data_IF_790969945489
#
_entry.id   IF_790969945489
#
_cell.length_a   1.000
_cell.length_b   1.000
_cell.length_c   1.000
_cell.angle_alpha   90.00
_cell.angle_beta   90.00
_cell.angle_gamma   90.00
#
_symmetry.space_group_name_H-M   'P 1'
#
loop_
_entity.id
_entity.type
_entity.pdbx_description
1 polymer ?
#
# COMPACT_ATOMS: atom_id res chain seq x y z
N UNK A 1 -6.12 -16.96 -0.16
CA UNK A 1 -6.05 -15.84 0.63
C UNK A 1 -6.87 -14.54 1.13
N UNK A 2 -7.44 -14.76 2.49
CA UNK A 2 -8.65 -13.85 2.81
C UNK A 2 -8.26 -12.60 3.08
N UNK A 3 -9.03 -11.57 2.55
CA UNK A 3 -9.04 -10.10 2.73
C UNK A 3 -9.51 -9.80 4.09
N UNK A 4 -8.64 -9.42 4.82
CA UNK A 4 -8.67 -8.63 6.11
C UNK A 4 -9.96 -7.50 5.72
N UNK A 5 -10.56 -7.65 6.33
CA UNK A 5 -11.75 -6.63 6.81
C UNK A 5 -10.92 -5.46 7.13
N UNK A 6 -11.84 -4.25 6.70
CA UNK A 6 -11.67 -3.10 6.93
C UNK A 6 -10.76 -2.47 7.84
N UNK A 7 -9.54 -1.53 8.01
CA UNK A 7 -9.44 -1.72 9.49
C UNK A 7 -10.10 -0.67 10.87
N UNK A 8 -10.75 -0.77 11.45
CA UNK A 8 -12.07 -0.49 12.08
C UNK A 8 -11.83 0.89 12.56
N UNK A 9 -10.32 1.46 12.74
CA UNK A 9 -9.40 2.42 13.59
C UNK A 9 -8.69 3.13 12.73
N UNK A 10 -9.11 2.63 11.61
CA UNK A 10 -8.33 3.84 10.47
C UNK A 10 -9.25 4.82 10.53
N UNK A 11 -8.62 6.14 11.51
CA UNK A 11 -9.19 7.96 11.71
C UNK A 11 -9.13 8.20 10.17
N UNK A 12 -10.86 8.43 9.45
CA UNK A 12 -10.90 9.10 8.22
C UNK A 12 -10.68 8.15 7.13
N UNK A 13 -9.89 7.09 7.33
CA UNK A 13 -10.08 6.35 5.90
C UNK A 13 -11.16 5.55 5.84
N UNK A 14 -11.68 5.86 4.71
CA UNK A 14 -13.03 5.14 4.34
C UNK A 14 -13.25 5.33 2.38
N UNK A 15 -12.39 5.11 1.87
CA UNK A 15 -12.19 5.14 0.36
C UNK A 15 -10.89 3.77 0.02
N UNK A 16 -11.55 2.87 -0.41
CA UNK A 16 -10.84 1.92 -0.95
C UNK A 16 -10.21 2.67 -2.72
N UNK A 17 -8.79 2.71 -2.34
CA UNK A 17 -8.50 2.71 -3.69
C UNK A 17 -8.12 1.52 -4.81
N UNK A 18 -8.16 2.17 -5.79
CA UNK A 18 -7.71 0.92 -7.26
C UNK A 18 -6.75 0.64 -6.71
N UNK A 19 -6.76 -1.52 -7.30
CA UNK A 19 -5.84 -2.31 -7.67
C UNK A 19 -5.21 -2.53 -8.68
N UNK A 20 -4.09 -2.66 -9.04
CA UNK A 20 -3.83 -3.24 -10.12
C UNK A 20 -4.32 -4.87 -10.43
N UNK A 21 -4.03 -5.03 -12.00
CA UNK A 21 -4.18 -6.86 -12.13
C UNK A 21 -2.94 -7.54 -11.35
N UNK A 22 -1.80 -7.16 -11.87
CA UNK A 22 -0.99 -7.96 -11.93
C UNK A 22 0.63 -7.28 -10.58
N UNK A 23 0.26 -6.15 -10.45
CA UNK A 23 1.53 -5.07 -9.66
C UNK A 23 2.03 -6.37 -8.66
N UNK A 24 2.97 -6.58 -7.98
CA UNK A 24 3.63 -7.32 -7.35
C UNK A 24 3.18 -6.72 -5.70
N UNK A 25 2.79 -6.16 -5.33
CA UNK A 25 2.26 -5.17 -4.07
C UNK A 25 0.91 -5.38 -3.86
N UNK A 26 -0.14 -4.80 -5.45
CA UNK A 26 -1.40 -4.77 -4.98
C UNK A 26 -2.22 -5.09 -5.89
N UNK A 27 -1.72 -6.43 -6.62
CA UNK A 27 -2.04 -6.80 -7.68
C UNK A 27 -2.92 -8.29 -7.39
N UNK A 28 -4.24 -8.08 -7.44
CA UNK A 28 -5.38 -8.89 -6.92
C UNK A 28 -5.25 -10.38 -7.35
N UNK A 29 -5.13 -10.19 -9.09
CA UNK A 29 -5.34 -11.38 -9.91
C UNK A 29 -3.21 -12.14 -9.95
N UNK A 30 -2.87 -11.24 -9.66
CA UNK A 30 -1.14 -12.17 -9.26
C UNK A 30 -0.63 -13.06 -7.96
N UNK A 31 -1.07 -14.10 -8.32
CA UNK A 31 -0.56 -15.18 -7.50
C UNK A 31 0.60 -15.47 -6.43
N UNK A 32 1.74 -14.42 -7.05
CA UNK A 32 2.73 -14.88 -5.92
C UNK A 32 3.12 -13.48 -5.66
N UNK A 33 2.29 -12.18 -5.75
CA UNK A 33 2.00 -10.86 -5.41
C UNK A 33 1.98 -10.72 -3.48
N UNK A 34 1.50 -10.03 -3.27
CA UNK A 34 1.56 -9.68 -1.76
C UNK A 34 -0.20 -9.41 -1.54
N UNK A 35 -0.72 -8.93 -2.23
CA UNK A 35 -2.22 -8.34 -2.51
C UNK A 35 -2.56 -7.41 -1.70
N UNK A 36 -2.27 -6.24 -1.61
CA UNK A 36 -2.18 -5.38 -0.93
C UNK A 36 -3.83 -4.36 -0.95
N UNK A 37 -4.45 -4.59 -0.46
CA UNK A 37 -5.69 -3.38 -0.35
C UNK A 37 -5.19 -2.06 0.39
N UNK A 38 -5.42 -0.83 0.02
CA UNK A 38 -5.34 0.38 0.55
C UNK A 38 -6.86 1.08 0.25
N UNK A 39 -7.04 1.77 1.79
CA UNK A 39 -7.86 2.75 2.10
C UNK A 39 -7.28 4.33 2.09
N UNK A 40 -7.88 5.69 2.01
CA UNK A 40 -7.45 6.72 2.05
C UNK A 40 -8.43 7.28 3.01
N UNK A 41 -8.03 8.89 3.38
CA UNK A 41 -8.98 9.81 3.49
C UNK A 41 -9.37 10.74 3.02
N UNK A 42 -8.93 10.70 1.60
CA UNK A 42 -8.69 11.85 0.60
C UNK A 42 -7.96 13.23 0.69
N UNK A 43 -7.29 13.01 1.71
CA UNK A 43 -6.23 14.26 2.42
C UNK A 43 -4.89 13.85 2.58
N UNK A 44 -4.17 12.88 2.20
CA UNK A 44 -2.66 12.62 1.86
C UNK A 44 -2.29 11.42 3.04
N UNK A 45 -3.38 10.87 3.81
CA UNK A 45 -3.08 9.58 4.51
C UNK A 45 -4.03 8.15 4.06
N UNK A 46 -2.76 7.66 3.78
CA UNK A 46 -3.16 5.83 3.24
C UNK A 46 -3.21 4.87 4.56
N UNK A 47 -3.81 4.05 4.30
CA UNK A 47 -3.62 2.78 5.47
C UNK A 47 -3.93 1.37 4.53
N UNK A 48 -3.56 0.01 5.36
CA UNK A 48 -3.48 -1.13 4.86
C UNK A 48 -3.11 -1.75 6.14
N UNK A 49 -4.00 -3.08 6.05
CA UNK A 49 -3.45 -4.26 7.34
C UNK A 49 -3.29 -5.76 6.25
N UNK A 50 -2.59 -6.20 6.75
CA UNK A 50 -1.81 -7.33 6.45
C UNK A 50 -1.51 -8.21 7.14
N UNK A 51 -1.05 -9.65 6.65
CA UNK A 51 -0.74 -10.81 7.26
C UNK A 51 0.30 -11.66 6.30
N UNK A 52 1.79 -11.44 6.09
CA UNK A 52 2.59 -11.99 5.18
C UNK A 52 2.47 -13.31 5.40
N UNK A 53 2.39 -14.15 4.67
CA UNK A 53 2.64 -15.39 4.52
C UNK A 53 4.48 -15.71 4.71
N UNK A 54 4.52 -17.26 5.33
CA UNK A 54 5.78 -18.06 5.57
C UNK A 54 6.62 -17.65 4.04
N UNK A 55 5.89 -17.88 3.02
CA UNK A 55 6.81 -17.84 1.61
C UNK A 55 7.63 -16.71 1.32
N UNK A 56 7.36 -15.40 1.95
CA UNK A 56 7.86 -14.29 1.81
C UNK A 56 8.93 -14.28 2.75
N UNK A 57 9.19 -15.43 3.69
CA UNK A 57 10.11 -14.69 4.76
C UNK A 57 11.61 -14.80 4.03
N UNK A 58 12.59 -14.23 4.80
CA UNK A 58 14.04 -14.13 4.80
C UNK A 58 14.77 -14.88 5.53
N UNK A 59 14.89 -14.70 6.76
CA UNK A 59 15.26 -15.86 7.94
C UNK A 59 13.93 -16.27 8.78
N UNK A 60 14.50 -17.53 9.10
CA UNK A 60 12.98 -18.45 9.60
C UNK A 60 11.87 -17.79 10.62
N UNK A 61 10.88 -17.18 10.19
CA UNK A 61 9.44 -16.99 10.74
C UNK A 61 9.92 -15.43 10.80
N UNK A 62 10.12 -15.01 9.61
CA UNK A 62 10.87 -13.16 9.58
C UNK A 62 10.35 -12.80 8.26
N UNK A 63 9.65 -11.92 7.74
CA UNK A 63 9.55 -11.10 6.89
C UNK A 63 10.87 -10.88 6.25
N UNK A 64 11.31 -10.73 4.43
CA UNK A 64 12.02 -10.69 4.05
C UNK A 64 12.16 -9.17 3.98
N UNK A 65 13.50 -8.36 4.20
CA UNK A 65 13.73 -6.88 3.68
C UNK A 65 13.08 -6.80 3.08
N UNK A 66 13.31 -7.23 1.14
CA UNK A 66 12.95 -6.85 0.26
C UNK A 66 11.43 -6.61 0.03
N UNK A 67 10.79 -7.58 0.81
CA UNK A 67 9.00 -7.44 0.97
C UNK A 67 8.64 -6.50 1.83
N UNK A 68 9.13 -6.05 2.92
CA UNK A 68 9.00 -4.49 3.76
C UNK A 68 9.40 -3.25 2.85
N UNK A 69 10.53 -3.45 2.01
CA UNK A 69 11.05 -2.49 1.51
C UNK A 69 9.09 -2.49 0.55
N UNK A 70 8.91 -3.61 -0.33
CA UNK A 70 8.07 -3.39 -1.17
C UNK A 70 6.53 -2.76 -0.86
N UNK A 71 6.41 -3.28 0.94
CA UNK A 71 5.05 -2.57 1.28
C UNK A 71 5.27 -1.67 1.36
N UNK A 72 6.30 -0.65 1.68
CA UNK A 72 6.60 0.83 2.26
C UNK A 72 7.18 1.60 0.79
N UNK A 73 7.27 1.18 -0.19
CA UNK A 73 7.40 1.98 -1.55
C UNK A 73 5.73 1.40 -2.46
N UNK A 74 5.01 0.80 -2.67
CA UNK A 74 3.94 0.93 -2.69
C UNK A 74 2.80 1.79 -1.84
N UNK A 75 2.66 1.92 -0.46
CA UNK A 75 1.82 2.96 0.16
C UNK A 75 2.52 4.02 -0.03
N UNK A 76 3.62 4.80 0.15
CA UNK A 76 4.10 5.91 -0.29
C UNK A 76 3.82 6.69 -1.51
N UNK A 77 3.89 5.43 -2.56
CA UNK A 77 3.08 5.71 -3.86
C UNK A 77 1.73 5.61 -3.72
N UNK A 78 0.58 5.04 -3.12
CA UNK A 78 -0.63 5.60 -2.54
C UNK A 78 -0.61 7.20 -2.00
N UNK A 79 -0.20 7.45 -1.21
CA UNK A 79 -0.16 8.83 -0.72
C UNK A 79 -0.76 9.79 -1.85
N UNK A 80 0.01 9.75 -3.24
CA UNK A 80 -0.35 10.94 -4.07
C UNK A 80 -1.31 10.42 -4.67
N UNK A 81 -1.77 9.59 -4.57
CA UNK A 81 -3.23 9.58 -5.13
C UNK A 81 -4.68 9.69 -4.22
N UNK A 82 -4.02 10.11 -3.29
CA UNK A 82 -5.58 10.20 -2.33
C UNK A 82 -6.32 11.54 -2.83
N UNK A 83 -6.03 12.43 -3.36
CA UNK A 83 -6.42 13.59 -3.91
C UNK A 83 -6.68 13.52 -5.47
N UNK A 84 -6.15 12.38 -5.82
CA UNK A 84 -6.38 12.30 -7.64
C UNK A 84 -6.21 10.72 -7.73
N UNK A 85 -7.48 9.72 -8.07
CA UNK A 85 -6.96 8.71 -8.05
C UNK A 85 -6.18 7.84 -9.59
N UNK A 86 -6.42 9.36 -10.22
CA UNK A 86 -5.90 8.54 -11.70
C UNK A 86 -3.81 9.17 -11.45
N UNK A 87 -3.77 9.83 -10.72
CA UNK A 87 -2.05 10.21 -10.28
C UNK A 87 -1.64 8.72 -9.93
N UNK A 88 -0.45 8.96 -11.51
CA UNK A 88 0.16 7.69 -11.23
C UNK A 88 1.79 8.58 -10.98
N UNK A 89 2.55 7.87 -9.62
CA UNK A 89 3.83 8.66 -9.66
C UNK A 89 4.70 7.29 -9.56
N UNK A 90 5.80 7.66 -10.17
CA UNK A 90 7.13 6.42 -9.68
C UNK A 90 8.24 6.99 -8.30
N UNK A 91 8.13 6.19 -7.65
CA UNK A 91 9.27 6.06 -6.77
C UNK A 91 10.66 6.40 -6.94
N UNK A 92 11.50 8.16 -7.14
CA UNK A 92 12.65 8.22 -7.32
C UNK A 92 13.72 8.12 -6.37
N UNK A 93 12.99 8.27 -4.78
CA UNK A 93 14.16 7.99 -3.91
C UNK A 93 12.98 7.14 -3.33
N UNK A 94 13.88 5.85 -2.31
CA UNK A 94 13.33 5.39 -0.87
C UNK A 94 14.56 4.96 -0.39
N UNK A 95 14.14 5.82 1.25
CA UNK A 95 15.17 5.74 2.42
C UNK A 95 14.03 4.54 3.05
N UNK A 96 14.86 3.39 3.66
CA UNK A 96 14.09 2.74 4.56
C UNK A 96 15.22 2.60 5.78
N UNK A 97 14.31 2.42 6.68
CA UNK A 97 14.83 2.06 8.30
C UNK A 97 14.00 1.37 8.64
N UNK A 98 14.65 0.23 8.91
CA UNK A 98 14.39 -1.57 9.61
C UNK A 98 14.50 -1.19 11.09
N UNK A 99 13.31 -1.20 12.16
CA UNK A 99 13.37 -0.64 13.27
C UNK A 99 13.52 -2.27 14.37
N UNK A 100 12.63 -2.98 13.98
CA UNK A 100 12.49 -4.38 14.50
C UNK A 100 12.58 -5.49 13.36
N UNK A 101 12.86 -6.94 13.96
CA UNK A 101 12.33 -7.83 12.56
C UNK A 101 10.93 -7.92 12.49
N UNK A 102 10.28 -8.04 11.30
CA UNK A 102 8.91 -7.88 11.07
C UNK A 102 8.62 -9.63 10.91
N UNK A 103 7.40 -9.76 12.12
CA UNK A 103 6.98 -11.43 11.68
C UNK A 103 6.26 -11.70 10.29
N UNK A 104 6.35 -13.07 9.90
CA UNK A 104 5.63 -13.41 9.26
C UNK A 104 4.15 -14.38 9.95
N UNK A 105 3.12 -14.17 9.63
CA UNK A 105 2.02 -15.19 10.07
C UNK A 105 1.25 -13.57 11.22
N UNK A 106 1.80 -12.55 11.58
CA UNK A 106 1.54 -12.05 12.10
C UNK A 106 0.80 -10.53 11.84
N UNK A 107 -0.34 -9.68 12.10
CA UNK A 107 -1.15 -8.68 11.52
C UNK A 107 0.12 -7.79 11.42
N UNK A 108 0.10 -7.17 10.09
CA UNK A 108 0.84 -5.85 10.41
C UNK A 108 -0.30 -5.09 10.15
N UNK A 109 0.41 -3.41 10.23
CA UNK A 109 -0.49 -1.97 10.01
C UNK A 109 0.84 -1.14 9.11
N UNK A 110 0.15 -1.15 7.98
CA UNK A 110 0.88 0.10 7.17
C UNK A 110 0.19 1.45 7.20
N UNK A 111 0.52 2.45 7.52
CA UNK A 111 0.06 3.72 7.50
C UNK A 111 1.15 4.69 6.33
N UNK A 112 0.45 5.54 5.45
CA UNK A 112 1.55 6.31 4.46
C UNK A 112 1.17 7.76 4.48
N UNK A 113 1.67 9.16 4.44
CA UNK A 113 1.35 10.36 4.78
C UNK A 113 1.95 10.92 3.40
N UNK A 114 1.40 12.17 2.78
CA UNK A 114 1.68 13.10 2.11
C UNK A 114 2.17 13.97 2.72
N UNK A 115 3.56 14.59 2.50
CA UNK A 115 3.81 15.28 3.18
C UNK A 115 4.04 17.06 2.64
N UNK A 116 4.55 16.77 1.24
CA UNK A 116 4.41 17.81 0.41
C UNK A 116 4.38 17.16 -0.71
N UNK A 117 3.96 18.25 -1.69
CA UNK A 117 4.50 18.29 -2.98
C UNK A 117 4.91 20.12 -3.74
N UNK A 118 5.29 19.53 -4.71
CA UNK A 118 6.01 20.77 -5.68
C UNK A 118 6.62 20.28 -7.15
N UNK A 119 5.67 21.00 -8.00
CA UNK A 119 5.47 20.60 -9.22
C UNK A 119 5.25 19.25 -9.58
N UNK A 120 6.34 18.41 -10.21
CA UNK A 120 6.67 17.08 -10.58
C UNK A 120 6.91 15.91 -9.04
N UNK A 121 7.04 16.82 -8.32
CA UNK A 121 8.00 16.05 -7.35
C UNK A 121 7.03 15.80 -5.51
N UNK A 122 6.61 14.45 -5.41
CA UNK A 122 5.95 14.32 -3.80
C UNK A 122 7.08 14.49 -2.95
N UNK A 123 6.71 14.24 -1.39
CA UNK A 123 7.44 13.32 -0.36
C UNK A 123 6.21 12.98 -0.14
N UNK A 124 6.88 11.70 0.93
CA UNK A 124 5.79 11.19 1.61
C UNK A 124 6.47 10.12 2.39
N UNK A 125 5.96 9.86 3.59
CA UNK A 125 6.71 8.63 4.63
C UNK A 125 5.38 7.63 4.88
N UNK A 126 6.23 6.88 5.11
CA UNK A 126 5.26 5.72 5.49
C UNK A 126 5.90 4.84 6.77
N UNK A 127 5.01 4.22 7.53
CA UNK A 127 5.51 3.31 9.16
C UNK A 127 4.78 2.10 8.83
N UNK A 128 5.30 0.96 8.87
CA UNK A 128 4.77 -0.25 9.62
C UNK A 128 4.83 -0.80 11.03
N UNK A 129 3.86 -0.91 11.39
CA UNK A 129 3.73 -1.70 12.64
C UNK A 129 3.16 -2.57 13.16
N UNK A 130 3.65 -3.56 13.71
CA UNK A 130 3.69 -4.32 14.15
C UNK A 130 2.17 -4.65 15.14
N UNK A 131 1.40 -5.72 15.51
CA UNK A 131 0.67 -6.05 16.33
C UNK A 131 0.32 -5.38 17.62
N UNK A 132 1.38 -5.78 18.26
CA UNK A 132 1.44 -4.85 19.45
C UNK A 132 1.52 -3.24 19.11
N UNK A 133 1.65 -2.33 17.78
CA UNK A 133 1.39 -1.06 17.67
C UNK A 133 3.12 -0.64 17.66
N UNK A 134 3.99 -1.66 17.90
CA UNK A 134 5.16 -1.15 17.95
C UNK A 134 5.67 -0.69 16.49
N UNK A 135 6.77 0.57 16.07
CA UNK A 135 7.26 0.45 14.98
C UNK A 135 8.29 -0.46 14.53
N UNK A 136 8.23 -1.51 13.30
CA UNK A 136 8.59 -2.38 12.68
C UNK A 136 9.59 -2.05 11.79
N UNK A 137 9.24 -0.96 11.21
CA UNK A 137 9.82 -0.22 9.92
C UNK A 137 9.11 1.32 9.46
N UNK A 138 10.23 2.06 8.43
CA UNK A 138 9.64 3.18 8.36
C UNK A 138 9.82 3.65 7.14
N UNK A 139 9.88 4.13 5.87
CA UNK A 139 10.24 4.67 5.21
C UNK A 139 10.43 6.20 4.55
N UNK A 140 10.91 7.17 4.15
CA UNK A 140 10.97 8.79 3.35
C UNK A 140 10.61 8.37 1.81
N UNK A 141 10.25 8.86 1.12
CA UNK A 141 10.34 8.95 -0.58
C UNK A 141 10.21 10.19 -1.01
N UNK A 142 10.75 10.33 -1.84
CA UNK A 142 10.51 11.07 -3.18
C UNK A 142 9.40 10.31 -4.41
N UNK A 143 8.71 10.56 -4.82
CA UNK A 143 8.17 10.15 -5.87
C UNK A 143 7.82 11.50 -6.85
N UNK A 144 8.02 11.23 -8.19
CA UNK A 144 7.24 11.97 -9.61
C UNK A 144 6.74 11.91 -9.60
N UNK A 145 6.36 12.44 -10.56
CA UNK A 145 4.90 11.92 -11.32
C UNK A 145 5.49 11.76 -13.20
N UNK A 146 4.87 10.87 -13.17
CA UNK A 146 4.89 9.93 -14.50
C UNK A 146 4.11 10.87 -15.86
N UNK A 147 5.05 10.76 -16.75
CA UNK A 147 4.56 11.50 -17.97
C UNK A 147 3.33 11.03 -18.53
N UNK A 148 2.46 11.72 -19.22
CA UNK A 148 1.19 10.96 -19.40
C UNK A 148 1.33 10.22 -20.92
N UNK A 149 2.64 9.93 -21.49
CA UNK A 149 3.25 9.09 -22.34
C UNK A 149 3.30 7.65 -21.49
N UNK A 150 2.97 7.17 -20.52
CA UNK A 150 2.51 5.73 -19.72
C UNK A 150 0.84 5.30 -20.44
N UNK A 151 0.02 6.01 -20.81
CA UNK A 151 -0.95 5.43 -21.03
C UNK A 151 -2.10 5.41 -20.39
N UNK A 152 -3.73 5.06 -20.64
CA UNK A 152 -4.52 5.03 -19.83
C UNK A 152 -4.19 4.14 -18.22
N UNK A 153 -4.55 4.31 -17.62
CA UNK A 153 -4.60 3.02 -16.70
C UNK A 153 -5.58 2.04 -16.60
N UNK A 154 -6.32 2.02 -16.42
CA UNK A 154 -7.42 1.33 -17.22
C UNK A 154 -6.96 0.04 -18.28
N UNK A 155 -6.31 0.92 -19.27
CA UNK A 155 -5.82 0.12 -20.42
C UNK A 155 -4.56 -0.82 -20.03
N UNK A 156 -3.70 -0.13 -18.95
CA UNK A 156 -2.67 -1.12 -18.17
C UNK A 156 -3.08 -2.00 -17.41
N UNK A 157 -4.95 -2.48 -17.09
CA UNK A 157 -5.21 -3.21 -16.03
C UNK A 157 -5.46 -2.62 -14.75
N UNK A 158 -4.94 -1.12 -14.51
CA UNK A 158 -5.44 -0.80 -13.55
C UNK A 158 -7.31 -0.73 -13.21
N UNK A 159 -7.60 -1.70 -12.29
CA UNK A 159 -8.68 -1.77 -12.03
C UNK A 159 -9.37 -1.30 -10.70
N UNK A 160 -10.58 -0.25 -10.55
CA UNK A 160 -10.90 -0.27 -9.29
C UNK A 160 -11.78 -1.51 -9.11
N UNK A 161 -11.96 -2.24 -7.79
CA UNK A 161 -12.70 -3.28 -7.53
C UNK A 161 -14.05 -2.41 -6.92
N UNK A 162 -15.58 -2.58 -7.45
CA UNK A 162 -16.22 -2.33 -5.96
C UNK A 162 -16.52 -2.64 -5.42
N UNK A 163 -16.64 -1.79 -4.08
CA UNK A 163 -16.70 -2.47 -2.54
C UNK A 163 -17.37 -3.39 -2.68
N UNK A 164 -17.36 -4.48 -2.05
CA UNK A 164 -17.81 -5.52 -1.85
C UNK A 164 -18.75 -5.60 -0.86
N UNK A 165 -19.23 -3.93 -0.08
CA UNK A 165 -20.03 -4.33 0.96
C UNK A 165 -21.37 -3.93 0.63
N UNK A 166 -21.81 -4.17 -0.95
CA UNK A 166 -22.94 -4.24 -1.50
C UNK A 166 -23.71 -5.51 -2.04
N UNK A 167 -22.61 -6.35 -1.63
CA UNK A 167 -23.51 -7.80 -2.07
C UNK A 167 -23.99 -8.82 -1.42
N UNK A 168 -24.91 -8.09 -0.11
CA UNK A 168 -25.59 -8.78 1.31
C UNK A 168 -27.12 -8.38 1.71
N UNK A 169 -27.82 -8.17 0.06
CA UNK A 169 -29.23 -7.78 0.57
C UNK A 169 -30.14 -8.32 -0.75
N UNK A 170 -30.80 -9.52 -1.23
CA UNK A 170 -31.47 -9.40 -2.25
C UNK A 170 -31.73 -10.86 -2.80
N UNK A 171 -32.11 -12.00 -2.46
CA UNK A 171 -32.93 -12.93 -2.92
C UNK A 171 -32.93 -14.28 -1.81
#
# INVERSE_FOLDING_TARGET
MSILPFPADAAGATHRQPNSRMCFACGLENPVGLQLSFYDDRAGSVVAETVIPAHFQGYPGRTHGGVVAAMLDEIVGRTAMTEDPNRFMVTAKLDVRYRRPIPVGEKLRLQGSLIRRKGRLAWAHAELRLADGSLGAEADATLMDIDSSVGDPAALGWRVYPDRSGEGEGG
#
